data_IF_454626121551
#
_entry.id   IF_454626121551
#
_cell.length_a   1.000
_cell.length_b   1.000
_cell.length_c   1.000
_cell.angle_alpha   90.00
_cell.angle_beta   90.00
_cell.angle_gamma   90.00
#
_symmetry.space_group_name_H-M   'P 1'
#
loop_
_entity.id
_entity.type
_entity.pdbx_description
1 polymer ?
#
# COMPACT_ATOMS: atom_id res chain seq x y z
N UNK A 1 -39.83 -43.86 23.70
CA UNK A 1 -39.71 -43.10 22.94
C UNK A 1 -38.12 -41.93 22.92
N UNK A 2 -37.21 -42.56 22.60
CA UNK A 2 -36.02 -41.61 22.76
C UNK A 2 -35.51 -40.11 22.90
N UNK A 3 -35.20 -39.20 23.47
CA UNK A 3 -34.28 -38.13 23.47
C UNK A 3 -33.41 -38.17 24.01
N UNK A 4 -32.60 -38.60 24.31
CA UNK A 4 -30.78 -38.33 24.56
C UNK A 4 -30.82 -37.76 23.16
N UNK A 5 -30.26 -36.37 23.43
CA UNK A 5 -29.08 -35.76 22.28
C UNK A 5 -29.76 -34.67 22.10
N UNK A 6 -29.14 -33.44 23.05
CA UNK A 6 -28.42 -32.03 22.84
C UNK A 6 -27.42 -31.50 23.99
N UNK A 7 -26.71 -32.32 24.27
CA UNK A 7 -25.07 -31.93 24.98
C UNK A 7 -24.23 -31.39 24.35
N UNK A 8 -24.36 -30.98 22.79
CA UNK A 8 -23.18 -29.40 21.93
C UNK A 8 -23.78 -28.74 22.01
N UNK A 9 -24.75 -27.68 22.38
CA UNK A 9 -25.05 -26.60 22.46
C UNK A 9 -24.50 -25.55 23.11
N UNK A 10 -23.30 -25.80 24.04
CA UNK A 10 -22.97 -25.58 25.10
C UNK A 10 -20.75 -25.40 25.03
N UNK A 11 -20.53 -26.48 24.36
CA UNK A 11 -19.36 -26.48 24.26
C UNK A 11 -18.40 -25.38 22.83
N UNK A 12 -19.34 -24.93 22.17
CA UNK A 12 -18.33 -24.24 20.75
C UNK A 12 -19.27 -22.85 20.84
N UNK A 13 -19.35 -21.92 22.28
CA UNK A 13 -19.30 -20.84 22.89
C UNK A 13 -18.46 -20.52 23.55
N UNK A 14 -17.83 -21.39 24.24
CA UNK A 14 -16.51 -20.82 24.87
C UNK A 14 -14.76 -21.13 24.13
N UNK A 15 -15.07 -21.64 23.06
CA UNK A 15 -13.92 -21.80 22.49
C UNK A 15 -13.84 -20.35 21.61
N UNK A 16 -14.54 -19.21 21.39
CA UNK A 16 -14.66 -18.06 20.97
C UNK A 16 -14.04 -16.94 21.78
N UNK A 17 -14.21 -17.26 23.26
CA UNK A 17 -13.05 -16.06 24.24
C UNK A 17 -11.40 -16.67 23.91
N UNK A 18 -10.99 -17.41 22.95
CA UNK A 18 -9.29 -18.06 23.25
C UNK A 18 -9.36 -17.34 21.82
N UNK A 19 -9.42 -16.58 21.46
CA UNK A 19 -8.60 -16.13 19.60
C UNK A 19 -8.49 -15.03 20.39
N UNK A 20 -7.64 -14.80 21.91
CA UNK A 20 -6.66 -13.50 22.29
C UNK A 20 -6.77 -12.82 21.19
N UNK A 21 -7.30 -11.24 21.39
CA UNK A 21 -6.94 -10.14 20.78
C UNK A 21 -5.43 -9.49 21.53
N UNK A 22 -5.15 -10.45 20.69
CA UNK A 22 -3.29 -9.83 20.78
C UNK A 22 -3.91 -8.25 19.81
N UNK A 23 -4.20 -7.30 20.63
CA UNK A 23 -3.72 -6.25 20.59
C UNK A 23 -2.25 -6.17 19.64
N UNK A 24 -2.43 -6.64 18.35
CA UNK A 24 -1.03 -6.87 17.93
C UNK A 24 -0.50 -5.33 18.11
N UNK A 25 0.54 -5.04 18.97
CA UNK A 25 0.91 -4.03 19.08
C UNK A 25 1.94 -3.28 18.27
N UNK A 26 0.80 -2.52 17.46
CA UNK A 26 1.52 -1.25 16.39
C UNK A 26 2.58 -0.71 17.14
N UNK A 27 3.78 -0.51 15.84
CA UNK A 27 5.12 0.02 16.79
C UNK A 27 5.00 1.50 16.17
N UNK A 28 6.07 2.63 16.64
CA UNK A 28 6.10 4.14 15.95
C UNK A 28 7.07 3.87 14.94
N UNK A 29 7.37 4.25 13.86
CA UNK A 29 8.54 4.28 13.12
C UNK A 29 9.80 5.09 14.06
N UNK A 30 9.49 5.79 14.66
CA UNK A 30 10.52 6.27 15.97
C UNK A 30 11.04 5.56 16.82
N UNK A 31 10.49 4.28 16.87
CA UNK A 31 11.13 3.27 17.62
C UNK A 31 11.82 1.83 17.08
N UNK A 32 11.93 2.46 15.62
CA UNK A 32 12.56 1.52 14.72
C UNK A 32 13.92 2.17 14.38
N UNK A 33 15.16 1.39 13.78
CA UNK A 33 16.16 1.89 13.42
C UNK A 33 16.56 1.03 12.62
N UNK A 34 17.08 1.14 11.45
CA UNK A 34 17.61 0.86 10.27
C UNK A 34 18.83 0.18 10.43
N UNK A 35 19.32 -0.76 10.19
CA UNK A 35 20.44 -1.66 10.31
C UNK A 35 20.88 -2.43 9.10
N UNK A 36 22.26 -2.01 8.47
CA UNK A 36 22.39 -3.53 7.66
C UNK A 36 21.06 -3.63 6.46
N UNK A 37 19.81 -2.68 6.41
CA UNK A 37 18.94 -2.43 5.25
C UNK A 37 17.61 -3.07 6.20
N UNK A 38 18.00 -3.89 7.38
CA UNK A 38 16.60 -4.47 7.74
C UNK A 38 16.04 -3.29 9.33
N UNK A 39 14.90 -3.26 9.18
CA UNK A 39 14.82 -2.26 10.62
C UNK A 39 14.27 -3.45 11.96
N UNK A 40 14.81 -3.02 12.95
CA UNK A 40 14.80 -3.68 14.11
C UNK A 40 14.38 -2.60 15.05
N UNK A 41 13.48 -2.96 15.91
CA UNK A 41 13.20 -2.75 17.28
C UNK A 41 13.83 -2.01 18.14
N UNK A 42 13.71 -0.51 18.27
CA UNK A 42 14.73 -0.36 19.57
C UNK A 42 14.93 -1.48 20.65
N UNK A 43 16.05 -2.04 21.28
CA UNK A 43 16.47 -2.79 22.22
C UNK A 43 16.24 -4.57 21.91
N UNK A 44 16.23 -4.71 20.40
CA UNK A 44 15.85 -5.85 19.59
C UNK A 44 17.12 -6.31 18.90
N UNK A 45 17.27 -7.35 18.89
CA UNK A 45 18.60 -8.28 18.19
C UNK A 45 18.02 -9.11 16.64
N UNK A 46 16.70 -8.74 16.79
CA UNK A 46 15.63 -9.79 15.58
C UNK A 46 15.13 -8.96 15.01
N UNK A 47 15.21 -8.79 13.55
CA UNK A 47 14.73 -7.74 12.12
C UNK A 47 13.00 -7.66 12.87
N UNK A 48 12.83 -6.72 12.78
CA UNK A 48 11.14 -6.25 12.89
C UNK A 48 10.47 -7.38 12.27
N UNK A 49 9.67 -7.45 12.88
CA UNK A 49 7.96 -7.91 11.48
C UNK A 49 6.60 -7.56 12.67
N UNK A 50 5.67 -7.12 11.53
CA UNK A 50 4.63 -6.36 12.28
C UNK A 50 4.27 -4.67 11.73
N UNK A 51 3.12 -4.70 12.52
CA UNK A 51 2.51 -3.42 12.05
C UNK A 51 3.15 -2.27 12.70
N UNK A 52 3.68 -1.26 11.67
CA UNK A 52 4.14 0.02 11.77
C UNK A 52 3.03 1.28 11.47
N UNK A 53 2.76 2.06 12.55
CA UNK A 53 2.03 2.74 12.33
C UNK A 53 2.66 4.27 12.62
N UNK A 54 2.63 5.42 11.77
CA UNK A 54 2.78 7.13 12.16
C UNK A 54 1.65 7.55 12.30
N UNK A 55 1.43 8.65 13.33
CA UNK A 55 0.20 9.22 13.76
C UNK A 55 0.88 11.17 13.41
N UNK A 56 -0.02 11.22 12.62
CA UNK A 56 0.54 13.21 12.72
C UNK A 56 -0.03 13.48 14.02
N UNK A 57 0.24 14.68 14.47
CA UNK A 57 0.02 15.74 16.11
C UNK A 57 -1.43 15.49 16.43
N UNK A 58 -2.39 16.10 15.27
CA UNK A 58 -3.65 15.75 15.67
C UNK A 58 -4.44 14.06 16.04
N UNK A 59 -3.68 13.24 15.75
CA UNK A 59 -3.36 11.89 15.99
C UNK A 59 -4.14 11.39 14.96
N UNK A 60 -4.46 11.57 13.89
CA UNK A 60 -4.67 10.77 12.82
C UNK A 60 -3.66 10.15 11.96
N UNK A 61 -3.73 9.09 11.44
CA UNK A 61 -2.84 8.31 10.45
C UNK A 61 -2.22 9.43 9.48
N UNK A 62 -0.97 9.07 9.56
CA UNK A 62 -0.28 9.68 8.37
C UNK A 62 0.58 8.71 7.71
N UNK A 63 0.87 7.37 8.06
CA UNK A 63 1.17 6.04 7.44
C UNK A 63 0.81 4.77 8.22
N UNK A 64 0.62 3.80 7.47
CA UNK A 64 0.71 2.20 7.79
C UNK A 64 1.16 1.50 6.65
N UNK A 65 1.82 0.56 7.41
CA UNK A 65 2.24 -0.95 6.82
C UNK A 65 3.32 -1.97 7.83
N UNK A 66 2.93 -3.10 7.00
CA UNK A 66 3.89 -3.98 8.10
C UNK A 66 5.19 -4.44 7.29
N UNK A 67 6.07 -4.68 8.47
CA UNK A 67 7.42 -5.37 8.14
C UNK A 67 7.36 -6.96 8.18
N UNK A 68 7.97 -7.35 7.39
CA UNK A 68 8.44 -8.77 7.47
C UNK A 68 9.71 -8.72 7.67
N UNK A 69 10.41 -9.34 8.17
CA UNK A 69 12.14 -9.82 9.38
C UNK A 69 12.31 -8.44 8.60
N UNK A 70 12.13 -7.40 9.17
CA UNK A 70 12.98 -6.09 9.37
C UNK A 70 12.24 -5.55 7.77
N UNK A 71 11.92 -5.81 6.54
CA UNK A 71 11.55 -5.53 5.45
C UNK A 71 9.83 -4.97 4.99
N UNK A 72 9.55 -3.99 4.39
CA UNK A 72 8.74 -3.55 3.95
C UNK A 72 7.43 -4.80 3.10
N UNK A 73 6.20 -5.35 3.68
CA UNK A 73 5.92 -6.28 3.22
C UNK A 73 3.98 -5.83 3.25
N UNK A 74 3.55 -6.01 1.86
CA UNK A 74 2.08 -6.01 1.60
C UNK A 74 1.90 -4.27 1.41
N UNK A 75 0.64 -4.16 1.81
CA UNK A 75 0.14 -2.95 1.53
C UNK A 75 0.80 -2.08 2.70
N UNK A 76 1.33 -0.97 2.10
CA UNK A 76 1.53 0.58 2.74
C UNK A 76 0.29 1.47 1.96
N UNK A 77 0.13 2.56 3.63
CA UNK A 77 -1.00 3.23 3.58
C UNK A 77 -0.34 5.17 3.62
N UNK A 78 -0.65 5.80 3.20
CA UNK A 78 -0.08 7.02 3.27
C UNK A 78 -1.61 7.85 3.39
N UNK A 79 -1.43 8.72 4.63
CA UNK A 79 -2.36 9.78 4.24
C UNK A 79 -2.35 11.35 4.34
N UNK A 80 -2.50 12.57 4.11
CA UNK A 80 -2.46 13.86 4.47
C UNK A 80 -3.20 14.18 5.85
N UNK A 81 -2.75 15.27 6.23
CA UNK A 81 -2.54 15.30 7.96
C UNK A 81 -4.32 15.60 8.22
N UNK A 82 -5.10 16.27 6.81
CA UNK A 82 -6.78 16.28 6.88
C UNK A 82 -7.21 14.92 6.83
N UNK A 83 -6.60 13.21 6.63
CA UNK A 83 -7.03 12.06 7.15
C UNK A 83 -7.54 11.61 5.27
N UNK A 84 -7.21 12.62 4.71
CA UNK A 84 -7.71 11.54 3.06
C UNK A 84 -6.34 11.03 2.27
N UNK A 85 -6.16 9.89 1.92
CA UNK A 85 -5.35 9.56 0.77
C UNK A 85 -4.56 9.72 0.37
N UNK A 86 -3.40 10.13 0.37
CA UNK A 86 -1.89 10.43 -0.19
C UNK A 86 -1.06 9.67 -0.85
N UNK A 87 -1.00 8.13 -0.55
CA UNK A 87 -0.31 7.43 -1.19
C UNK A 87 -0.56 6.06 -0.94
N UNK A 88 -0.89 4.81 -1.64
CA UNK A 88 -0.91 3.45 -1.48
C UNK A 88 0.15 3.15 -2.31
N UNK A 89 0.77 1.75 -2.04
CA UNK A 89 1.98 0.81 -2.90
C UNK A 89 2.09 -0.25 -1.84
N UNK A 90 2.05 -1.80 -2.61
CA UNK A 90 2.35 -3.24 -2.51
C UNK A 90 4.13 -2.81 -2.36
N UNK A 91 4.42 -4.03 -1.56
CA UNK A 91 5.49 -4.38 -1.52
C UNK A 91 5.81 -5.77 -0.93
N UNK A 92 6.79 -6.51 -1.38
CA UNK A 92 7.39 -7.52 -1.28
C UNK A 92 9.09 -7.28 -1.22
N UNK A 93 9.40 -7.46 0.22
CA UNK A 93 10.72 -7.51 0.46
C UNK A 93 11.43 -6.05 0.23
N UNK A 94 10.81 -5.38 1.10
CA UNK A 94 10.76 -3.56 0.34
C UNK A 94 10.89 -3.30 -0.78
N UNK A 95 10.58 -4.40 -1.93
CA UNK A 95 10.73 -3.77 -3.22
C UNK A 95 8.95 -3.54 -3.61
N UNK A 96 8.79 -2.44 -4.05
CA UNK A 96 7.26 -1.99 -4.88
C UNK A 96 7.23 -3.46 -5.79
N UNK A 97 5.84 -4.19 -5.46
CA UNK A 97 5.56 -4.46 -6.35
C UNK A 97 3.49 -4.75 -6.65
N UNK A 98 3.03 -5.17 -7.61
CA UNK A 98 1.93 -4.26 -8.12
C UNK A 98 1.20 -3.28 -8.33
N UNK A 99 0.36 -2.55 -7.69
CA UNK A 99 0.02 -0.98 -8.02
C UNK A 99 0.56 -0.13 -6.49
N UNK A 100 0.77 1.19 -7.39
CA UNK A 100 0.99 2.19 -6.72
C UNK A 100 0.05 3.09 -6.63
N UNK A 101 -0.69 4.37 -5.93
CA UNK A 101 -1.12 4.70 -6.33
C UNK A 101 -1.24 5.99 -5.47
N UNK A 102 -1.11 7.59 -6.28
CA UNK A 102 -1.10 8.82 -5.81
C UNK A 102 -2.07 9.20 -5.27
N UNK A 103 -2.77 10.24 -4.54
CA UNK A 103 -3.85 11.01 -4.75
C UNK A 103 -3.50 12.78 -4.46
N UNK A 104 -3.55 13.61 -5.43
CA UNK A 104 -4.01 14.74 -4.60
C UNK A 104 -4.27 15.33 -3.26
N UNK A 105 -3.97 16.52 -2.96
CA UNK A 105 -5.15 16.73 -1.76
C UNK A 105 -6.60 17.15 -1.31
N UNK A 106 -7.05 17.14 -2.84
CA UNK A 106 -8.53 17.50 -3.10
C UNK A 106 -9.02 16.15 -3.33
N UNK A 107 -8.30 15.13 -3.33
CA UNK A 107 -9.04 13.63 -3.38
C UNK A 107 -8.44 12.98 -5.02
N UNK A 108 -8.72 13.76 -5.88
CA UNK A 108 -8.61 13.12 -7.60
C UNK A 108 -7.49 12.29 -7.03
N UNK A 109 -7.12 11.70 -8.18
CA UNK A 109 -6.36 10.62 -8.69
C UNK A 109 -4.93 11.47 -9.47
N UNK A 110 -3.85 11.29 -8.78
CA UNK A 110 -2.98 11.88 -8.81
C UNK A 110 -2.17 11.37 -9.94
N UNK A 111 -1.37 10.03 -9.49
CA UNK A 111 -1.12 8.98 -10.45
C UNK A 111 -1.45 7.83 -10.33
N UNK A 112 -1.35 6.28 -10.83
CA UNK A 112 -1.48 4.72 -10.47
C UNK A 112 0.27 4.48 -11.65
N UNK A 113 0.16 3.43 -11.08
CA UNK A 113 1.74 2.80 -11.68
C UNK A 113 1.83 1.12 -11.27
N UNK A 114 2.34 0.37 -12.03
CA UNK A 114 2.46 -0.78 -11.82
C UNK A 114 3.40 -1.36 -11.60
N UNK A 115 4.07 -2.09 -10.78
CA UNK A 115 5.59 -2.28 -10.54
C UNK A 115 5.60 -3.61 -10.21
N UNK A 116 7.15 -4.11 -10.84
CA UNK A 116 7.56 -5.41 -10.17
C UNK A 116 9.08 -5.69 -9.65
N UNK A 117 9.21 -5.73 -8.82
CA UNK A 117 10.13 -5.57 -7.81
C UNK A 117 11.00 -4.67 -8.67
N UNK A 118 10.09 -2.89 -7.90
CA UNK A 118 10.90 -1.96 -8.54
C UNK A 118 11.20 -1.09 -9.66
N UNK A 119 10.70 -1.94 -10.65
CA UNK A 119 10.64 -1.87 -12.37
C UNK A 119 9.15 -1.65 -12.27
N UNK A 120 8.93 -0.45 -13.66
CA UNK A 120 7.91 -0.17 -14.18
C UNK A 120 7.08 -1.43 -15.01
N UNK A 121 6.32 -1.93 -14.65
CA UNK A 121 5.85 -3.00 -15.71
C UNK A 121 4.01 -2.75 -16.02
N UNK A 122 4.25 -2.36 -17.30
CA UNK A 122 2.87 -1.63 -17.83
C UNK A 122 2.42 -0.56 -17.64
N UNK A 123 1.06 -0.50 -17.69
CA UNK A 123 0.82 1.27 -17.86
C UNK A 123 1.37 2.09 -16.29
N UNK A 124 1.03 3.32 -16.61
CA UNK A 124 1.17 4.38 -16.03
C UNK A 124 0.57 5.58 -16.29
N UNK A 125 0.06 6.07 -15.54
CA UNK A 125 -1.24 6.73 -16.20
C UNK A 125 -1.17 8.03 -14.86
N UNK A 126 -0.92 9.54 -15.19
CA UNK A 126 -0.98 10.79 -14.59
C UNK A 126 -2.35 11.83 -15.22
N UNK A 127 -2.66 12.05 -13.77
CA UNK A 127 -3.60 13.41 -13.97
C UNK A 127 -3.11 14.70 -13.76
N UNK A 128 -4.33 15.72 -14.01
CA UNK A 128 -4.77 16.99 -13.32
C UNK A 128 -5.07 16.89 -12.14
N UNK A 129 -5.55 18.23 -11.69
CA UNK A 129 -5.48 18.23 -10.61
C UNK A 129 -7.28 18.77 -11.11
N UNK A 130 -7.77 18.83 -12.02
CA UNK A 130 -9.69 18.82 -12.29
C UNK A 130 -9.95 16.99 -12.83
N UNK A 131 -8.67 15.78 -12.56
CA UNK A 131 -9.27 14.63 -12.74
C UNK A 131 -8.83 14.24 -14.34
N UNK A 132 -8.48 15.38 -15.26
CA UNK A 132 -8.22 15.08 -16.80
C UNK A 132 -6.73 14.37 -16.88
N UNK A 133 -6.68 13.23 -17.41
CA UNK A 133 -5.90 12.67 -17.98
C UNK A 133 -4.59 13.29 -18.42
N UNK A 134 -3.13 13.61 -17.87
CA UNK A 134 -2.25 14.46 -18.16
C UNK A 134 -1.06 13.93 -19.59
N UNK A 135 -0.94 12.00 -18.93
CA UNK A 135 -0.34 11.18 -19.45
C UNK A 135 -0.38 10.07 -19.30
N UNK A 136 -0.31 9.22 -20.27
CA UNK A 136 -0.67 7.79 -20.26
C UNK A 136 1.14 7.18 -20.83
N UNK A 137 1.95 6.27 -19.74
CA UNK A 137 3.08 5.76 -20.36
C UNK A 137 3.01 4.35 -20.51
N UNK A 138 3.52 3.66 -21.40
CA UNK A 138 3.88 2.25 -21.27
C UNK A 138 4.77 1.52 -20.62
N UNK A 139 5.29 0.76 -19.78
CA UNK A 139 6.32 -0.21 -19.88
C UNK A 139 6.46 -1.44 -19.93
N UNK A 140 7.69 -2.32 -20.36
CA UNK A 140 7.57 -3.44 -20.03
C UNK A 140 9.02 -3.59 -19.47
N UNK A 141 9.35 -4.30 -18.38
CA UNK A 141 10.82 -4.66 -17.81
C UNK A 141 11.27 -2.97 -17.00
N UNK A 142 10.73 -2.12 -16.88
CA UNK A 142 11.48 -0.75 -16.76
C UNK A 142 11.79 0.16 -18.36
N UNK A 143 11.52 -0.46 -18.78
CA UNK A 143 12.17 -0.02 -20.57
C UNK A 143 10.64 0.72 -21.09
N UNK A 144 11.16 2.31 -21.35
CA UNK A 144 9.84 2.85 -22.09
C UNK A 144 9.30 2.73 -23.18
N UNK A 145 8.34 2.20 -23.64
CA UNK A 145 7.69 1.64 -25.06
C UNK A 145 6.80 2.62 -25.67
N UNK A 146 6.47 3.66 -24.99
CA UNK A 146 5.70 5.00 -25.16
C UNK A 146 4.38 5.51 -24.28
N UNK A 147 4.44 6.72 -25.15
CA UNK A 147 3.54 7.31 -24.46
C UNK A 147 2.17 8.31 -24.92
N UNK A 148 1.17 8.48 -24.69
CA UNK A 148 0.32 9.90 -24.94
C UNK A 148 0.31 11.10 -24.02
N UNK A 149 0.21 12.29 -24.29
CA UNK A 149 0.09 13.69 -23.29
C UNK A 149 -0.85 13.94 -23.48
N UNK A 150 -1.58 14.92 -22.61
CA UNK A 150 -2.67 15.61 -23.04
C UNK A 150 -2.86 17.15 -22.46
N UNK A 151 -3.65 17.85 -22.66
CA UNK A 151 -3.45 19.18 -22.27
C UNK A 151 -4.76 18.92 -21.17
N UNK A 152 -5.05 20.31 -20.63
CA UNK A 152 -5.95 19.81 -19.23
C UNK A 152 -7.13 20.48 -19.60
N UNK A 153 -7.46 20.53 -20.96
CA UNK A 153 -8.88 20.02 -21.96
C UNK A 153 -9.01 18.72 -22.59
N UNK A 154 -8.39 18.23 -22.23
CA UNK A 154 -8.55 16.69 -22.76
C UNK A 154 -7.89 16.75 -24.76
N UNK A 155 -6.74 17.59 -24.92
CA UNK A 155 -7.02 17.54 -26.30
C UNK A 155 -5.46 16.57 -26.07
N UNK A 156 -5.00 16.22 -27.39
CA UNK A 156 -3.69 15.20 -27.61
C UNK A 156 -2.71 16.05 -27.90
N UNK A 157 -1.53 16.39 -27.18
CA UNK A 157 -0.50 16.94 -27.72
C UNK A 157 0.23 16.50 -28.25
N UNK A 158 0.98 14.90 -27.82
CA UNK A 158 1.91 13.69 -28.33
C UNK A 158 1.57 12.85 -28.24
N UNK A 159 1.49 11.72 -29.23
CA UNK A 159 1.38 10.37 -28.96
C UNK A 159 2.24 9.56 -29.94
N UNK A 160 3.02 9.10 -29.22
CA UNK A 160 3.95 7.84 -29.45
C UNK A 160 4.05 6.12 -28.76
N UNK A 161 2.86 6.45 -28.77
CA UNK A 161 2.64 4.75 -28.26
C UNK A 161 2.74 4.22 -29.88
N UNK A 162 3.30 2.79 -29.97
CA UNK A 162 3.04 2.01 -30.87
C UNK A 162 1.67 1.89 -31.06
N UNK A 163 1.59 1.36 -32.57
CA UNK A 163 0.25 1.51 -33.43
C UNK A 163 0.00 -0.31 -33.67
N UNK A 164 -1.02 -0.57 -32.91
CA UNK A 164 -1.69 -1.75 -32.71
C UNK A 164 -1.65 -2.04 -34.55
N UNK A 165 -0.26 -3.39 -35.27
CA UNK A 165 -0.15 -3.54 -35.73
C UNK A 165 -1.40 -4.95 -36.61
#
# INVERSE_FOLDING_TARGET
MLIVKNLYSFFFLTILLIIGFSSFSQVSPNNLTLIEGLMYKNGTSEPFTGLCVEKYENGKKGMEGNYKEGKKEGLWVWWYQEGKKKRESNYVNDKKHGLTTYWFKNGHLQSESKYENDELHGKSTWYFQNGQKKKSAVYNNGLFIGSIVWDETGNVLENNLPKDN
#
